data_IF_576276550491
#
_entry.id   IF_576276550491
#
_cell.length_a   1.000
_cell.length_b   1.000
_cell.length_c   1.000
_cell.angle_alpha   90.00
_cell.angle_beta   90.00
_cell.angle_gamma   90.00
#
_symmetry.space_group_name_H-M   'P 1'
#
loop_
_entity.id
_entity.type
_entity.pdbx_description
1 polymer ?
#
# COMPACT_ATOMS: atom_id res chain seq x y z
N UNK A 1 -27.39 4.17 -20.85
CA UNK A 1 -25.42 4.38 -20.46
C UNK A 1 -25.16 3.89 -19.45
N UNK A 2 -24.32 3.01 -19.21
CA UNK A 2 -23.74 2.42 -17.80
C UNK A 2 -22.43 3.33 -17.01
N UNK A 3 -22.66 3.39 -15.91
CA UNK A 3 -22.14 4.38 -15.11
C UNK A 3 -21.31 3.76 -13.92
N UNK A 4 -20.05 3.95 -13.50
CA UNK A 4 -19.40 3.54 -12.43
C UNK A 4 -19.41 4.73 -11.45
N UNK A 5 -19.55 4.08 -9.89
CA UNK A 5 -19.19 4.32 -8.68
C UNK A 5 -18.57 4.38 -7.88
N UNK A 6 -17.63 4.68 -6.94
CA UNK A 6 -16.95 3.76 -5.65
C UNK A 6 -18.12 3.28 -4.88
N UNK A 7 -18.04 2.41 -4.78
CA UNK A 7 -19.01 1.83 -3.33
C UNK A 7 -18.59 1.72 -1.58
N UNK A 8 -16.94 1.51 -2.28
CA UNK A 8 -16.36 1.44 -0.86
C UNK A 8 -14.53 1.49 -1.34
N UNK A 9 -13.91 1.61 0.08
CA UNK A 9 -12.45 1.85 -0.10
C UNK A 9 -12.00 1.09 1.07
N UNK A 10 -10.97 1.11 0.66
CA UNK A 10 -9.81 -0.14 2.06
C UNK A 10 -8.79 0.10 1.71
N UNK A 11 -7.50 0.45 2.92
CA UNK A 11 -6.25 0.43 2.75
C UNK A 11 -6.15 -0.47 3.72
N UNK A 12 -4.59 -0.71 3.39
CA UNK A 12 -3.96 -1.04 4.53
C UNK A 12 -2.08 -0.98 4.56
N UNK A 13 -1.83 -0.98 5.61
CA UNK A 13 -0.11 -0.77 5.84
C UNK A 13 0.51 -1.90 6.67
N UNK A 14 1.97 -2.19 5.74
CA UNK A 14 2.37 -3.26 6.44
C UNK A 14 2.42 -2.89 7.84
N UNK A 15 3.33 -3.85 9.18
CA UNK A 15 3.15 -3.52 10.35
C UNK A 15 4.96 -3.27 10.80
N UNK A 16 5.63 -3.03 9.81
CA UNK A 16 7.12 -2.27 10.21
C UNK A 16 6.88 -1.16 9.75
N UNK A 17 7.50 -0.05 10.91
CA UNK A 17 7.59 1.35 10.87
C UNK A 17 9.01 1.95 10.45
N UNK A 18 9.26 2.39 9.77
CA UNK A 18 10.69 2.01 9.29
C UNK A 18 10.78 4.18 9.36
N UNK A 19 12.01 4.39 9.93
CA UNK A 19 12.03 5.98 10.14
C UNK A 19 12.99 6.44 9.19
N UNK A 20 12.80 7.48 9.25
CA UNK A 20 13.89 8.52 8.52
C UNK A 20 15.55 8.02 8.66
N UNK A 21 15.80 7.96 10.07
CA UNK A 21 17.13 7.24 10.62
C UNK A 21 17.82 6.07 9.86
N UNK A 22 16.38 5.29 9.63
CA UNK A 22 17.16 3.54 9.01
C UNK A 22 17.32 3.74 7.39
N UNK A 23 16.17 4.70 7.00
CA UNK A 23 16.59 5.10 5.63
C UNK A 23 18.27 6.02 5.17
N UNK A 24 17.84 6.76 5.97
CA UNK A 24 19.54 7.45 5.87
C UNK A 24 20.47 6.60 6.09
N UNK A 25 21.29 5.59 6.30
CA UNK A 25 21.75 4.76 6.12
C UNK A 25 22.64 4.12 5.24
N UNK A 26 21.46 4.03 4.29
CA UNK A 26 21.53 3.26 2.71
C UNK A 26 21.91 4.59 2.03
N UNK A 27 21.26 5.70 2.57
CA UNK A 27 21.27 7.21 1.80
C UNK A 27 22.69 8.33 1.89
N UNK A 28 22.86 8.95 1.38
CA UNK A 28 23.99 10.26 1.77
C UNK A 28 23.44 11.31 2.18
N UNK A 29 21.90 10.74 2.72
CA UNK A 29 21.37 12.06 3.32
C UNK A 29 21.14 11.96 4.93
N UNK A 30 21.42 12.80 5.32
CA UNK A 30 20.28 12.45 7.06
C UNK A 30 19.11 12.86 7.60
N UNK A 31 18.50 12.24 8.46
CA UNK A 31 16.90 12.60 8.47
C UNK A 31 16.31 13.56 8.43
N UNK A 32 16.84 14.54 8.97
CA UNK A 32 16.45 15.98 8.69
C UNK A 32 16.18 16.44 7.20
N UNK A 33 17.11 16.15 6.40
CA UNK A 33 17.16 16.08 5.11
C UNK A 33 15.91 16.00 4.60
N UNK A 34 15.49 14.37 5.02
CA UNK A 34 14.68 13.29 3.82
C UNK A 34 13.32 14.23 4.22
N UNK A 35 13.36 14.49 5.61
CA UNK A 35 11.79 15.07 6.46
C UNK A 35 11.92 16.47 5.29
N UNK A 36 12.63 17.36 4.67
CA UNK A 36 12.84 18.14 4.71
C UNK A 36 12.13 18.17 2.88
N UNK A 37 12.76 17.61 2.34
CA UNK A 37 12.75 17.46 0.98
C UNK A 37 11.44 16.34 0.85
N UNK A 38 11.04 15.60 1.50
CA UNK A 38 9.76 15.06 1.31
C UNK A 38 8.55 15.26 2.07
N UNK A 39 8.88 15.95 3.45
CA UNK A 39 7.86 16.01 4.28
C UNK A 39 7.50 14.86 5.43
N UNK A 40 8.02 13.36 4.94
CA UNK A 40 7.83 12.25 5.72
C UNK A 40 8.80 11.99 6.51
N UNK A 41 8.08 11.52 8.05
CA UNK A 41 8.48 10.88 8.70
C UNK A 41 9.06 9.61 8.69
N UNK A 42 8.07 8.39 9.02
CA UNK A 42 7.89 7.52 8.78
C UNK A 42 7.62 7.03 7.89
N UNK A 43 7.53 5.39 7.24
CA UNK A 43 6.85 5.29 6.46
C UNK A 43 6.79 3.26 6.53
N UNK A 44 6.31 2.41 6.30
CA UNK A 44 5.71 1.19 6.26
C UNK A 44 6.82 -0.03 5.16
N UNK A 45 7.04 -0.62 5.59
CA UNK A 45 7.81 -1.84 4.64
C UNK A 45 7.30 -3.24 5.09
N UNK A 46 7.05 -3.70 3.44
CA UNK A 46 6.69 -5.21 3.86
C UNK A 46 7.62 -6.03 4.41
N UNK A 47 6.84 -7.20 4.76
CA UNK A 47 8.05 -8.16 5.79
C UNK A 47 8.35 -8.60 4.12
N UNK A 48 9.37 -9.92 4.19
CA UNK A 48 10.28 -10.15 3.65
C UNK A 48 9.51 -10.92 2.77
N UNK A 49 7.61 -11.98 3.37
CA UNK A 49 7.13 -12.90 2.73
C UNK A 49 5.96 -11.61 2.43
N UNK A 50 5.78 -10.37 2.11
CA UNK A 50 4.53 -10.12 1.93
C UNK A 50 5.48 -9.33 0.51
N UNK A 51 4.07 -10.03 -0.64
CA UNK A 51 4.02 -9.55 -1.38
C UNK A 51 3.24 -8.48 -1.91
N UNK A 52 3.50 -7.65 -3.53
CA UNK A 52 2.33 -6.69 -3.49
C UNK A 52 0.88 -7.19 -3.65
N UNK A 53 0.82 -8.24 -3.90
CA UNK A 53 -0.19 -9.45 -3.85
C UNK A 53 -1.24 -9.31 -2.66
N UNK A 54 0.00 -9.73 -1.59
CA UNK A 54 -0.30 -10.12 -0.06
C UNK A 54 -0.92 -8.51 0.59
N UNK A 55 -0.77 -7.64 -0.19
CA UNK A 55 -0.77 -6.14 0.35
C UNK A 55 -2.18 -5.74 0.10
N UNK A 56 -2.31 -5.83 -1.39
CA UNK A 56 -2.96 -5.37 -2.34
C UNK A 56 -4.73 -6.79 -1.76
N UNK A 57 -4.26 -7.70 -1.39
CA UNK A 57 -5.43 -9.12 -1.06
C UNK A 57 -6.21 -8.08 0.39
N UNK A 58 -5.18 -7.90 1.39
CA UNK A 58 -5.93 -6.96 2.47
C UNK A 58 -6.58 -5.78 2.21
N UNK A 59 -6.24 -4.86 1.25
CA UNK A 59 -6.97 -3.35 0.92
C UNK A 59 -8.08 -4.00 0.32
N UNK A 60 -8.06 -4.83 -0.86
CA UNK A 60 -9.39 -5.32 -1.17
C UNK A 60 -10.67 -6.14 0.25
N UNK A 61 -10.11 -6.84 0.44
CA UNK A 61 -10.89 -7.23 1.66
C UNK A 61 -11.76 -6.01 2.12
N UNK A 62 -11.09 -5.31 2.74
CA UNK A 62 -11.32 -4.12 3.61
C UNK A 62 -12.59 -3.27 2.93
N UNK A 63 -12.21 -2.72 1.52
CA UNK A 63 -12.77 -2.05 0.59
C UNK A 63 -14.17 -2.72 0.57
N UNK A 64 -13.95 -4.50 0.36
CA UNK A 64 -15.82 -5.27 0.06
C UNK A 64 -16.01 -4.96 1.52
N UNK A 65 -15.64 -4.79 2.71
CA UNK A 65 -16.27 -5.13 4.09
C UNK A 65 -16.54 -3.40 4.21
N UNK A 66 -16.48 -2.54 3.39
CA UNK A 66 -16.62 -1.22 3.89
C UNK A 66 -18.14 -1.38 2.63
N UNK A 67 -17.71 -1.78 1.71
CA UNK A 67 -18.96 -1.69 0.79
C UNK A 67 -19.92 -2.73 1.00
N UNK A 68 -20.08 -3.49 1.73
CA UNK A 68 -20.98 -4.49 2.46
C UNK A 68 -21.17 -5.72 0.88
N UNK A 69 -20.00 -5.88 0.91
CA UNK A 69 -20.23 -7.03 -0.85
C UNK A 69 -18.85 -8.18 -0.37
N UNK A 70 -19.58 -9.06 -0.81
CA UNK A 70 -18.43 -10.76 -1.00
C UNK A 70 -17.46 -10.60 -1.33
N UNK A 71 -16.13 -10.61 -1.08
CA UNK A 71 -14.80 -10.78 -2.58
C UNK A 71 -15.35 -11.44 -3.66
N UNK A 72 -16.27 -12.69 -3.41
CA UNK A 72 -16.57 -13.55 -4.64
C UNK A 72 -17.34 -12.50 -6.24
N UNK A 73 -18.13 -11.17 -5.33
CA UNK A 73 -19.06 -10.95 -6.41
C UNK A 73 -17.77 -9.93 -6.97
N UNK A 74 -16.78 -9.79 -6.77
CA UNK A 74 -15.59 -9.13 -8.32
C UNK A 74 -15.68 -9.53 -9.56
N UNK A 75 -15.89 -9.35 -10.56
CA UNK A 75 -15.94 -9.53 -11.74
C UNK A 75 -14.25 -9.56 -12.53
N UNK A 76 -13.81 -8.35 -11.92
CA UNK A 76 -12.29 -7.62 -12.23
C UNK A 76 -11.68 -6.67 -11.31
N UNK A 77 -10.12 -7.36 -11.54
CA UNK A 77 -9.42 -6.06 -10.61
C UNK A 77 -8.20 -6.14 -11.50
N UNK A 78 -8.08 -4.69 -11.07
CA UNK A 78 -7.23 -4.07 -11.82
C UNK A 78 -6.05 -3.32 -10.54
N UNK A 79 -4.92 -3.52 -10.65
CA UNK A 79 -3.46 -3.78 -9.70
C UNK A 79 -2.73 -2.59 -10.24
N UNK A 80 -2.39 -1.59 -9.96
CA UNK A 80 -1.13 -0.83 -10.43
C UNK A 80 -0.27 -0.38 -9.02
N UNK A 81 0.80 -0.97 -9.54
CA UNK A 81 2.41 -1.12 -8.75
C UNK A 81 3.66 -0.57 -9.87
N UNK A 82 4.59 -0.87 -9.09
CA UNK A 82 5.92 -0.33 -9.47
C UNK A 82 6.82 -1.57 -9.06
N UNK A 83 6.22 -2.34 -8.61
CA UNK A 83 7.56 -3.87 -7.54
C UNK A 83 6.03 -5.05 -7.67
N UNK A 84 5.85 -5.27 -8.96
CA UNK A 84 5.09 -6.50 -9.31
C UNK A 84 5.45 -7.93 -8.45
N UNK A 85 4.85 -8.78 -7.88
CA UNK A 85 5.34 -10.30 -7.70
C UNK A 85 6.22 -10.79 -8.64
N UNK A 86 6.15 -10.53 -9.83
CA UNK A 86 6.56 -11.56 -11.13
C UNK A 86 6.66 -10.55 -12.01
N UNK A 87 8.17 -10.37 -12.86
CA UNK A 87 8.28 -9.33 -13.75
C UNK A 87 8.50 -10.46 -15.22
#
# INVERSE_FOLDING_TARGET
>A
MRRSRIIGTGSYLPSRVVGNEEVSRSLRLNAEAIERRTGIRTRRWAAEDEASSDLAEQAARRACEAAGVSPDSVDAILLSTTSPDMT
#
